data_IF_916017505601
#
_entry.id   IF_916017505601
#
_cell.length_a   1.000
_cell.length_b   1.000
_cell.length_c   1.000
_cell.angle_alpha   90.00
_cell.angle_beta   90.00
_cell.angle_gamma   90.00
#
_symmetry.space_group_name_H-M   'P 1'
#
loop_
_entity.id
_entity.type
_entity.pdbx_description
1 polymer ?
#
# COMPACT_ATOMS: atom_id res chain seq x y z
N UNK A 1 1.20 29.86 -13.78
CA UNK A 1 1.32 28.37 -13.63
C UNK A 1 0.43 27.80 -14.71
N UNK A 2 1.03 26.45 -15.03
CA UNK A 2 0.61 26.44 -16.29
C UNK A 2 -0.68 24.80 -15.96
N UNK A 3 -1.77 24.98 -17.03
CA UNK A 3 -2.36 23.71 -17.26
C UNK A 3 -1.44 22.40 -17.42
N UNK A 4 -1.20 21.23 -16.84
CA UNK A 4 -0.51 20.33 -17.56
C UNK A 4 -1.65 19.69 -18.07
N UNK A 5 -1.29 19.04 -19.21
CA UNK A 5 -1.65 18.44 -20.59
C UNK A 5 -2.29 17.13 -20.81
N UNK A 6 -1.78 16.24 -18.96
CA UNK A 6 -1.90 14.97 -19.05
C UNK A 6 -3.86 15.10 -18.20
N UNK A 7 -4.27 13.81 -18.61
CA UNK A 7 -5.51 13.77 -17.69
C UNK A 7 -5.47 13.28 -16.35
N UNK A 8 -4.91 12.94 -15.56
CA UNK A 8 -4.78 12.47 -14.41
C UNK A 8 -3.85 12.94 -13.82
N UNK A 9 -3.99 13.61 -12.07
CA UNK A 9 -3.23 14.21 -11.32
C UNK A 9 -3.01 13.30 -9.98
N UNK A 10 -1.82 12.99 -9.74
CA UNK A 10 -1.37 11.49 -8.83
C UNK A 10 -1.29 12.55 -7.76
N UNK A 11 -1.80 12.35 -6.65
CA UNK A 11 -1.00 12.98 -5.09
C UNK A 11 -0.66 11.87 -3.96
N UNK A 12 0.28 11.54 -3.67
CA UNK A 12 1.10 10.60 -3.10
C UNK A 12 2.48 11.00 -1.75
N UNK A 13 1.84 10.87 -0.95
CA UNK A 13 3.10 10.86 -0.39
C UNK A 13 4.55 10.13 -0.54
N UNK A 14 4.09 8.69 -1.15
CA UNK A 14 5.40 8.07 -1.01
C UNK A 14 6.22 7.90 -2.69
N UNK A 15 5.56 9.44 -3.50
CA UNK A 15 6.31 9.21 -4.72
C UNK A 15 7.81 9.01 -4.66
N UNK A 16 8.45 9.34 -4.00
CA UNK A 16 9.99 9.30 -3.40
C UNK A 16 10.20 8.41 -2.30
N UNK A 17 9.52 7.10 -1.92
CA UNK A 17 10.05 5.80 -1.55
C UNK A 17 10.06 4.56 -2.29
N UNK A 18 10.91 4.27 -1.83
CA UNK A 18 10.95 2.72 -2.04
C UNK A 18 10.40 1.45 -1.77
N UNK A 19 9.26 2.14 -0.96
CA UNK A 19 8.15 1.30 -0.34
C UNK A 19 7.06 0.32 -1.08
N UNK A 20 6.29 -0.30 -0.27
CA UNK A 20 5.67 -1.38 -1.59
C UNK A 20 4.37 -0.42 -1.95
N UNK A 21 3.91 0.95 -0.77
CA UNK A 21 3.01 1.54 -1.87
C UNK A 21 3.53 2.57 -2.78
N UNK A 22 4.36 3.03 -3.36
CA UNK A 22 5.06 3.65 -3.88
C UNK A 22 5.40 2.37 -5.30
N UNK A 23 5.69 0.88 -5.38
CA UNK A 23 5.95 0.15 -6.06
C UNK A 23 4.46 -0.07 -6.35
N UNK A 24 3.18 -0.01 -5.69
CA UNK A 24 2.28 -0.45 -6.42
C UNK A 24 1.84 0.50 -7.10
N UNK A 25 1.94 2.43 -6.84
CA UNK A 25 1.55 2.77 -7.29
C UNK A 25 2.38 3.25 -8.58
N UNK A 26 3.43 3.20 -9.01
CA UNK A 26 4.12 2.85 -9.69
C UNK A 26 3.96 2.18 -10.77
N UNK A 27 3.34 0.46 -10.58
CA UNK A 27 3.12 -0.61 -11.62
C UNK A 27 1.71 0.23 -12.02
N UNK A 28 0.72 0.95 -11.55
CA UNK A 28 -0.59 1.33 -12.04
C UNK A 28 -0.20 2.16 -13.31
N UNK A 29 0.72 3.16 -13.02
CA UNK A 29 1.00 4.69 -13.38
C UNK A 29 1.91 4.02 -14.66
N UNK A 30 2.78 2.58 -14.76
CA UNK A 30 3.52 2.68 -15.53
C UNK A 30 2.77 2.27 -16.90
N UNK A 31 1.62 2.05 -17.12
CA UNK A 31 1.15 1.65 -18.57
C UNK A 31 0.36 2.83 -18.91
N UNK A 32 0.47 4.19 -18.28
CA UNK A 32 -0.59 5.76 -18.47
C UNK A 32 0.50 6.72 -17.85
N UNK A 33 1.69 5.99 -18.53
CA UNK A 33 2.67 7.34 -17.42
C UNK A 33 2.62 8.61 -18.22
N UNK A 34 2.28 8.36 -19.95
CA UNK A 34 2.15 9.96 -20.47
C UNK A 34 0.88 10.43 -20.04
N UNK A 35 -0.31 9.87 -19.48
CA UNK A 35 -1.16 10.56 -19.21
C UNK A 35 -1.75 11.44 -17.82
N UNK A 36 -0.21 10.59 -17.04
CA UNK A 36 -0.59 10.75 -15.56
C UNK A 36 0.52 11.98 -15.75
N UNK A 37 0.56 13.26 -14.25
CA UNK A 37 1.13 13.74 -13.78
C UNK A 37 1.31 13.87 -12.12
N UNK A 38 2.37 13.73 -11.83
CA UNK A 38 2.44 13.44 -9.94
C UNK A 38 2.71 14.62 -9.69
N UNK A 39 2.22 15.19 -8.22
CA UNK A 39 2.45 16.41 -7.82
C UNK A 39 2.77 16.23 -6.29
N UNK A 40 3.54 16.84 -5.50
CA UNK A 40 4.20 16.84 -4.23
C UNK A 40 3.12 17.76 -3.35
N UNK A 41 3.30 17.21 -2.31
CA UNK A 41 1.96 18.15 -1.40
C UNK A 41 2.96 19.92 -1.73
N UNK A 42 4.38 19.28 -1.09
CA UNK A 42 5.13 20.70 -1.13
C UNK A 42 4.88 21.67 -2.16
N UNK A 43 4.77 21.42 -3.37
CA UNK A 43 4.26 22.39 -4.84
C UNK A 43 3.26 22.51 -4.95
N UNK A 44 2.18 21.74 -4.20
CA UNK A 44 0.49 21.85 -4.55
C UNK A 44 0.41 23.30 -3.87
N UNK A 45 -0.38 23.99 -4.55
CA UNK A 45 -1.10 25.57 -4.41
C UNK A 45 -2.57 25.46 -4.31
N UNK A 46 -3.27 26.36 -4.66
CA UNK A 46 -4.86 26.60 -5.05
C UNK A 46 -5.03 26.91 -6.23
N UNK A 47 -4.02 27.39 -6.90
CA UNK A 47 -3.97 27.92 -8.18
C UNK A 47 -3.71 27.09 -9.31
N UNK A 48 -3.02 26.04 -8.56
CA UNK A 48 -2.44 24.53 -9.17
C UNK A 48 -3.68 23.52 -9.40
N UNK A 49 -4.80 23.86 -8.86
CA UNK A 49 -6.08 22.77 -8.21
C UNK A 49 -6.80 23.67 -9.27
N UNK A 50 -7.07 24.96 -9.23
CA UNK A 50 -7.95 26.00 -9.80
C UNK A 50 -7.81 26.02 -11.54
N UNK A 51 -6.17 25.62 -11.95
CA UNK A 51 -6.17 25.30 -13.60
C UNK A 51 -6.84 23.44 -13.90
N UNK A 52 -6.82 22.83 -13.06
CA UNK A 52 -6.67 21.45 -13.32
C UNK A 52 -7.53 20.58 -12.50
N UNK A 53 -8.58 21.31 -12.22
CA UNK A 53 -10.33 21.01 -11.67
C UNK A 53 -10.85 20.09 -12.56
N UNK A 54 -10.72 20.11 -13.49
CA UNK A 54 -11.41 19.30 -14.65
C UNK A 54 -10.73 18.09 -15.11
N UNK A 55 -9.68 17.70 -14.41
CA UNK A 55 -9.05 16.69 -14.53
C UNK A 55 -8.92 15.47 -13.60
N UNK A 56 -8.94 14.34 -13.82
CA UNK A 56 -9.25 13.38 -12.67
C UNK A 56 -8.11 13.07 -11.68
N UNK A 57 -8.08 13.03 -10.13
CA UNK A 57 -7.19 13.36 -9.44
C UNK A 57 -7.39 11.93 -8.30
N UNK A 58 -5.66 11.56 -8.69
CA UNK A 58 -5.78 9.80 -8.07
C UNK A 58 -4.72 10.28 -6.28
N UNK A 59 -5.68 10.11 -5.48
CA UNK A 59 -5.18 10.31 -4.48
C UNK A 59 -4.45 8.53 -3.39
N UNK A 60 -3.21 8.92 -3.44
CA UNK A 60 -2.73 7.68 -2.45
C UNK A 60 -2.70 8.39 -0.96
N UNK A 61 -1.34 7.82 -0.31
CA UNK A 61 -1.06 8.73 1.17
C UNK A 61 -0.71 9.96 0.90
N UNK A 62 -1.65 10.39 1.77
CA UNK A 62 -1.74 12.17 1.96
C UNK A 62 -1.31 12.92 3.35
N UNK A 63 -0.62 11.88 4.41
CA UNK A 63 -0.08 12.22 5.54
C UNK A 63 0.41 13.74 5.56
N UNK A 64 1.74 13.83 4.22
CA UNK A 64 2.07 15.07 4.44
C UNK A 64 1.46 16.42 3.94
N UNK A 65 0.23 16.24 4.13
CA UNK A 65 -0.99 17.10 4.06
C UNK A 65 -0.83 18.07 5.29
N UNK A 66 -0.42 17.86 6.68
CA UNK A 66 -0.30 18.41 7.82
C UNK A 66 0.66 18.82 7.81
N UNK A 67 1.79 17.69 7.80
CA UNK A 67 3.58 18.41 7.98
C UNK A 67 3.56 19.62 6.86
N UNK A 68 3.07 19.83 5.69
CA UNK A 68 3.11 20.39 4.86
C UNK A 68 1.84 22.10 5.24
N UNK A 69 1.16 22.12 6.18
CA UNK A 69 0.27 23.24 6.24
C UNK A 69 -0.77 23.09 4.96
N UNK A 70 -1.13 22.12 4.08
CA UNK A 70 -1.74 21.65 2.86
C UNK A 70 -3.49 21.60 3.16
N UNK A 71 -3.76 21.55 4.01
CA UNK A 71 -5.24 21.16 4.74
C UNK A 71 -6.32 22.09 3.48
N UNK A 72 -5.87 23.05 3.52
CA UNK A 72 -6.66 23.79 2.69
C UNK A 72 -6.70 23.57 1.01
N UNK A 73 -5.92 22.91 0.80
CA UNK A 73 -5.68 22.69 -0.86
C UNK A 73 -6.36 21.46 -0.73
N UNK A 74 -5.91 20.54 0.21
CA UNK A 74 -7.02 18.91 0.10
C UNK A 74 -8.28 19.45 0.21
N UNK A 75 -9.02 20.45 0.97
CA UNK A 75 -10.25 20.48 0.88
C UNK A 75 -10.26 20.92 -0.25
N UNK A 76 -9.79 21.76 -0.88
CA UNK A 76 -10.75 22.15 -2.71
C UNK A 76 -10.35 21.31 -3.16
N UNK A 77 -9.79 20.46 -3.31
CA UNK A 77 -10.16 19.18 -4.12
C UNK A 77 -11.20 18.54 -3.89
N UNK A 78 -10.94 17.98 -2.54
CA UNK A 78 -12.20 17.57 -2.32
C UNK A 78 -13.48 17.77 -2.54
N UNK A 79 -13.85 19.27 -2.97
CA UNK A 79 -14.80 20.15 -3.02
C UNK A 79 -15.11 20.10 -4.91
N UNK A 80 -14.06 20.37 -4.98
CA UNK A 80 -14.00 21.11 -6.92
C UNK A 80 -13.61 19.78 -7.79
N UNK A 81 -13.01 18.83 -7.33
CA UNK A 81 -12.32 17.98 -8.22
C UNK A 81 -13.09 16.96 -8.31
N UNK A 82 -13.17 15.78 -9.37
CA UNK A 82 -13.27 14.84 -9.50
C UNK A 82 -12.05 13.71 -9.30
N UNK A 83 -12.20 13.33 -8.15
CA UNK A 83 -11.03 12.46 -7.43
C UNK A 83 -11.24 10.55 -6.92
N UNK A 84 -10.36 9.78 -7.32
CA UNK A 84 -10.40 8.45 -6.28
C UNK A 84 -9.43 8.60 -5.29
N UNK A 85 -9.80 7.75 -4.39
CA UNK A 85 -9.46 7.12 -3.25
C UNK A 85 -8.25 5.63 -3.74
N UNK A 86 -6.96 5.46 -3.32
CA UNK A 86 -6.29 4.42 -3.50
C UNK A 86 -5.58 4.52 -1.57
N UNK A 87 -6.76 3.44 -0.66
CA UNK A 87 -6.46 3.57 0.75
C UNK A 87 -5.85 1.73 0.98
N UNK A 88 -3.94 2.31 0.91
CA UNK A 88 -3.08 1.54 1.14
C UNK A 88 -3.18 0.90 2.81
N UNK A 89 -3.29 1.44 3.96
CA UNK A 89 -3.71 1.37 4.96
C UNK A 89 -5.11 1.49 5.96
N UNK A 90 -4.49 1.37 7.24
CA UNK A 90 -5.78 1.59 8.23
C UNK A 90 -5.87 3.44 8.20
N UNK A 91 -5.98 4.75 7.40
CA UNK A 91 -5.13 6.02 7.37
C UNK A 91 -6.22 6.66 8.40
N UNK A 92 -7.34 5.77 9.14
CA UNK A 92 -8.60 6.47 9.86
C UNK A 92 -7.64 5.89 11.63
N UNK A 93 -6.36 5.61 11.40
CA UNK A 93 -5.62 5.56 13.16
C UNK A 93 -4.22 6.18 12.53
N UNK A 94 -3.40 6.99 13.13
CA UNK A 94 -2.06 7.55 13.03
C UNK A 94 -0.93 6.50 13.03
N UNK A 95 -1.54 5.05 13.70
CA UNK A 95 -0.50 3.85 13.47
C UNK A 95 -1.15 2.78 12.69
N UNK A 96 -1.66 3.46 11.09
CA UNK A 96 -2.28 2.47 10.39
C UNK A 96 -3.39 1.49 10.75
N UNK A 97 -3.54 0.98 12.16
CA UNK A 97 -3.98 0.25 12.96
C UNK A 97 -4.73 0.57 13.87
N UNK A 98 -5.57 0.51 14.53
CA UNK A 98 -6.09 -0.03 15.81
C UNK A 98 -5.34 -0.47 16.96
N UNK A 99 -5.29 -1.80 16.16
CA UNK A 99 -4.33 -2.66 17.00
C UNK A 99 -2.93 -2.68 17.24
N UNK A 100 -2.35 -2.19 16.44
CA UNK A 100 -1.13 -1.89 16.27
C UNK A 100 -0.46 -0.55 17.16
N UNK A 101 -1.67 -0.05 17.03
CA UNK A 101 -2.03 1.58 18.31
C UNK A 101 -1.85 0.74 19.57
N UNK A 102 -2.60 0.19 19.60
CA UNK A 102 -2.63 -0.25 21.25
C UNK A 102 -1.99 -1.11 21.89
N UNK A 103 -1.28 -2.03 21.14
CA UNK A 103 -0.02 -2.87 21.16
C UNK A 103 1.29 -1.67 21.19
N UNK A 104 1.30 -0.47 20.66
CA UNK A 104 2.65 -0.32 20.35
C UNK A 104 2.68 1.06 21.57
N UNK A 105 1.45 1.42 21.69
CA UNK A 105 1.38 2.73 23.21
C UNK A 105 0.98 2.17 24.10
N UNK A 106 0.65 0.62 24.15
CA UNK A 106 -0.40 0.23 25.53
C UNK A 106 -1.50 0.86 25.87
N UNK A 107 -1.83 1.26 25.11
CA UNK A 107 -3.72 2.08 25.35
C UNK A 107 -4.24 1.97 23.91
N UNK A 108 -5.90 2.11 24.50
CA UNK A 108 -6.91 1.74 23.81
C UNK A 108 -6.92 2.53 22.44
N UNK A 109 -6.63 2.42 21.48
CA UNK A 109 -7.18 3.22 20.06
C UNK A 109 -8.50 4.12 20.44
N UNK A 110 -8.30 5.42 19.96
CA UNK A 110 -9.12 6.37 20.08
C UNK A 110 -9.88 7.50 18.72
N UNK A 111 -8.38 7.00 18.13
CA UNK A 111 -8.16 7.76 16.57
C UNK A 111 -9.76 7.33 15.81
N UNK A 112 -10.34 6.51 15.56
CA UNK A 112 -11.54 6.52 14.78
C UNK A 112 -12.76 7.41 15.56
N UNK A 113 -12.86 7.63 16.45
CA UNK A 113 -13.75 8.38 17.73
C UNK A 113 -13.22 9.72 17.37
N UNK A 114 -12.03 10.18 17.28
CA UNK A 114 -11.62 11.10 17.02
C UNK A 114 -11.39 12.02 18.72
N UNK A 115 -11.19 11.08 19.84
CA UNK A 115 -11.29 12.08 21.56
C UNK A 115 -9.53 11.61 21.92
N UNK A 116 -9.07 10.70 20.90
CA UNK A 116 -7.41 11.37 21.56
C UNK A 116 -6.88 11.10 20.17
N UNK A 117 -5.41 12.03 20.29
CA UNK A 117 -4.23 11.54 18.80
C UNK A 117 -4.48 12.78 18.34
N UNK A 118 -4.89 12.57 16.76
CA UNK A 118 -5.29 13.78 16.18
C UNK A 118 -6.61 13.07 15.50
N UNK A 119 -7.28 14.04 15.70
CA UNK A 119 -9.13 13.57 16.08
C UNK A 119 -9.27 14.08 14.18
N UNK A 120 -8.40 15.12 14.00
CA UNK A 120 -9.03 15.86 12.38
C UNK A 120 -8.41 14.98 11.03
N UNK A 121 -7.30 14.07 11.88
CA UNK A 121 -6.53 12.94 10.71
C UNK A 121 -7.69 12.38 10.19
N UNK A 122 -8.60 11.30 11.19
CA UNK A 122 -9.17 10.11 11.21
C UNK A 122 -10.32 10.68 9.76
N UNK A 123 -10.80 11.97 10.78
CA UNK A 123 -12.40 13.23 10.12
C UNK A 123 -11.78 13.15 8.57
N UNK A 124 -10.77 13.82 8.05
CA UNK A 124 -10.41 14.24 6.75
C UNK A 124 -10.24 12.59 5.56
N UNK A 125 -9.84 11.75 6.36
CA UNK A 125 -10.11 10.42 5.89
C UNK A 125 -10.70 9.50 5.70
N UNK A 126 -12.00 9.72 6.38
CA UNK A 126 -13.38 9.45 6.54
C UNK A 126 -14.12 10.33 5.31
N UNK A 127 -13.69 11.32 5.56
CA UNK A 127 -14.53 12.57 4.36
C UNK A 127 -14.12 11.82 3.12
N UNK A 128 -12.11 11.72 2.86
CA UNK A 128 -11.95 11.87 1.45
C UNK A 128 -12.91 10.19 1.10
N UNK A 129 -12.56 9.10 1.60
CA UNK A 129 -13.30 7.92 1.40
C UNK A 129 -14.68 7.88 0.95
N UNK A 130 -15.64 9.15 1.63
CA UNK A 130 -17.18 9.17 1.77
C UNK A 130 -17.15 10.32 0.06
N UNK A 131 -16.34 11.17 -0.43
CA UNK A 131 -16.29 12.20 -1.17
C UNK A 131 -15.76 11.32 -2.46
N UNK A 132 -14.96 10.13 -2.42
CA UNK A 132 -14.47 10.08 -3.59
C UNK A 132 -15.43 9.42 -4.69
N UNK A 133 -15.13 9.46 -5.89
CA UNK A 133 -15.62 9.53 -7.29
C UNK A 133 -15.51 7.00 -6.99
N UNK A 134 -14.95 6.75 -6.71
CA UNK A 134 -14.38 5.15 -6.32
C UNK A 134 -13.12 5.66 -5.04
N UNK A 135 -13.20 4.17 -4.30
CA UNK A 135 -12.24 3.60 -3.12
C UNK A 135 -11.77 2.73 -3.66
N UNK A 136 -10.48 2.55 -3.85
CA UNK A 136 -10.11 1.22 -4.16
C UNK A 136 -9.11 0.82 -2.24
N UNK A 137 -9.79 -0.57 -1.83
CA UNK A 137 -9.26 -1.12 -1.04
C UNK A 137 -8.24 -2.20 -1.24
N UNK A 138 -6.67 -2.42 -0.60
CA UNK A 138 -5.99 -4.03 -0.97
C UNK A 138 -6.42 -4.70 -0.57
N UNK A 139 -7.17 -5.12 0.22
CA UNK A 139 -7.66 -6.28 0.54
C UNK A 139 -9.22 -6.71 0.77
N UNK A 140 -9.77 -7.75 0.72
CA UNK A 140 -11.26 -7.69 1.28
C UNK A 140 -11.58 -7.37 2.60
N UNK A 141 -10.47 -7.75 3.39
CA UNK A 141 -10.64 -7.55 5.03
C UNK A 141 -10.45 -6.41 5.05
N UNK A 142 -9.41 -5.58 4.37
CA UNK A 142 -9.40 -4.22 4.85
C UNK A 142 -10.83 -3.29 4.40
N UNK A 143 -11.24 -3.86 3.33
CA UNK A 143 -12.29 -3.28 2.43
C UNK A 143 -14.10 -3.68 3.67
N UNK A 144 -13.99 -4.83 4.53
CA UNK A 144 -15.20 -5.19 5.57
C UNK A 144 -14.44 -4.45 6.84
N UNK A 145 -13.32 -3.81 7.34
CA UNK A 145 -13.05 -3.09 7.91
C UNK A 145 -13.88 -1.87 7.84
N UNK A 146 -13.49 -1.09 6.89
CA UNK A 146 -13.68 0.04 6.30
C UNK A 146 -15.64 0.30 6.35
N UNK A 147 -16.22 -0.99 6.03
CA UNK A 147 -17.57 -1.29 6.16
C UNK A 147 -18.01 -0.92 7.42
N UNK A 148 -17.53 -1.72 8.43
CA UNK A 148 -17.71 -1.68 10.10
C UNK A 148 -17.21 0.18 10.25
N UNK A 149 -16.19 0.12 10.37
CA UNK A 149 -15.38 1.51 10.55
C UNK A 149 -16.71 2.85 10.50
N UNK A 150 -17.00 2.89 8.49
CA UNK A 150 -17.48 4.13 8.32
C UNK A 150 -18.90 3.48 7.13
N UNK A 151 -20.32 3.48 8.17
CA UNK A 151 -21.36 2.66 7.42
C UNK A 151 -21.58 3.47 6.65
N UNK A 152 -21.62 4.44 6.31
CA UNK A 152 -22.04 5.66 5.52
C UNK A 152 -21.35 5.81 4.05
N UNK A 153 -20.47 4.83 3.88
CA UNK A 153 -19.77 4.72 2.65
C UNK A 153 -20.38 3.87 1.65
N UNK A 154 -20.19 4.25 0.48
CA UNK A 154 -20.86 3.71 -0.39
C UNK A 154 -20.32 2.48 -1.42
N UNK A 155 -20.49 1.47 -0.86
CA UNK A 155 -19.63 0.44 -1.57
C UNK A 155 -19.38 0.04 -2.58
N UNK A 156 -21.34 0.26 -3.40
CA UNK A 156 -20.54 0.07 -4.36
C UNK A 156 -19.81 0.78 -5.61
N UNK A 157 -19.48 1.98 -5.20
CA UNK A 157 -18.15 2.68 -5.22
C UNK A 157 -16.69 2.24 -4.82
N UNK A 158 -16.78 1.09 -4.46
CA UNK A 158 -15.58 0.45 -3.32
C UNK A 158 -15.22 -0.91 -4.73
N UNK A 159 -13.55 -0.92 -4.41
CA UNK A 159 -13.44 -2.69 -5.12
C UNK A 159 -11.92 -2.61 -4.33
N UNK A 160 -11.80 -4.02 -4.58
CA UNK A 160 -10.63 -4.31 -4.03
C UNK A 160 -9.13 -4.39 -5.20
N UNK A 161 -8.56 -3.64 -5.29
CA UNK A 161 -7.28 -3.55 -6.41
C UNK A 161 -6.31 -4.39 -6.00
N UNK A 162 -5.75 -4.91 -4.52
CA UNK A 162 -4.42 -5.02 -3.86
C UNK A 162 -3.21 -4.69 -4.89
N UNK A 163 -2.28 -5.34 -4.46
CA UNK A 163 -0.60 -5.52 -5.09
C UNK A 163 -1.19 -5.07 -6.40
N UNK A 164 -0.08 -4.07 -7.37
CA UNK A 164 0.04 -4.16 -8.39
C UNK A 164 1.69 -4.59 -9.19
N UNK A 165 1.87 -5.07 -9.85
CA UNK A 165 2.86 -5.44 -10.33
C UNK A 165 3.04 -4.97 -12.07
N UNK A 166 4.31 -4.27 -12.05
CA UNK A 166 4.66 -3.68 -13.54
C UNK A 166 5.34 -4.98 -14.27
N UNK A 167 4.76 -4.84 -15.71
CA UNK A 167 5.66 -5.65 -16.47
C UNK A 167 7.27 -6.24 -16.39
N UNK A 168 7.87 -5.29 -15.96
CA UNK A 168 9.44 -5.39 -15.95
C UNK A 168 9.64 -6.01 -14.32
N UNK A 169 8.45 -5.77 -13.52
CA UNK A 169 8.54 -6.91 -11.95
C UNK A 169 8.23 -8.33 -12.24
N UNK A 170 7.30 -8.08 -13.65
CA UNK A 170 6.90 -9.74 -13.51
C UNK A 170 7.97 -10.30 -14.01
N UNK A 171 8.88 -10.18 -15.31
CA UNK A 171 9.60 -10.15 -15.69
C UNK A 171 11.12 -11.07 -14.80
N UNK A 172 11.18 -9.46 -14.10
CA UNK A 172 12.32 -10.30 -12.94
C UNK A 172 12.13 -11.24 -11.94
N UNK A 173 10.81 -11.64 -11.97
CA UNK A 173 10.29 -12.80 -10.87
C UNK A 173 10.55 -14.34 -11.88
N UNK A 174 10.55 -13.75 -13.58
CA UNK A 174 10.81 -15.12 -14.29
C UNK A 174 12.10 -15.70 -14.64
N UNK A 175 13.19 -14.25 -14.75
CA UNK A 175 14.52 -14.48 -14.43
C UNK A 175 15.16 -15.12 -13.37
N UNK A 176 14.51 -14.89 -11.97
CA UNK A 176 15.07 -15.50 -10.67
C UNK A 176 14.23 -16.19 -10.32
N UNK A 177 12.81 -16.45 -10.81
CA UNK A 177 12.34 -18.02 -9.80
C UNK A 177 12.78 -19.46 -9.85
N UNK A 178 13.69 -19.73 -10.49
CA UNK A 178 14.52 -21.23 -11.33
C UNK A 178 15.44 -20.88 -11.00
N UNK A 179 16.34 -19.98 -9.61
CA UNK A 179 17.53 -20.03 -9.10
C UNK A 179 17.55 -21.53 -8.26
N UNK A 180 18.76 -21.78 -7.27
CA UNK A 180 18.81 -22.79 -6.93
C UNK A 180 19.23 -21.94 -5.47
N UNK A 181 18.41 -22.11 -4.85
CA UNK A 181 17.66 -22.19 -3.32
C UNK A 181 19.05 -22.75 -2.18
N UNK A 182 19.27 -21.38 -1.48
CA UNK A 182 20.51 -22.05 -0.34
C UNK A 182 19.36 -22.48 0.63
N UNK A 183 19.63 -22.96 2.24
CA UNK A 183 18.72 -23.54 3.25
C UNK A 183 18.54 -22.81 4.23
N UNK A 184 19.11 -21.45 3.68
CA UNK A 184 18.79 -20.01 4.58
C UNK A 184 17.32 -19.48 4.21
N UNK A 185 16.89 -18.76 5.57
CA UNK A 185 15.43 -18.03 5.89
C UNK A 185 15.86 -16.57 5.91
N UNK A 186 15.03 -15.71 4.97
CA UNK A 186 14.86 -14.65 4.92
C UNK A 186 14.49 -13.59 5.38
N UNK A 187 14.52 -12.73 6.18
CA UNK A 187 13.86 -11.89 7.40
C UNK A 187 13.89 -10.24 6.83
N UNK A 188 12.71 -9.55 6.25
CA UNK A 188 13.51 -8.28 5.92
C UNK A 188 13.80 -7.43 6.71
N UNK A 189 14.94 -6.66 6.68
CA UNK A 189 15.03 -5.16 7.72
C UNK A 189 13.82 -4.61 7.54
N UNK A 190 13.13 -3.86 8.38
CA UNK A 190 12.43 -2.74 8.42
C UNK A 190 13.32 -1.17 8.90
N UNK A 191 12.61 -0.34 8.66
CA UNK A 191 13.25 0.77 8.82
C UNK A 191 13.29 1.36 9.78
N UNK A 192 13.73 1.03 10.74
CA UNK A 192 13.92 0.91 12.55
C UNK A 192 12.35 1.24 13.05
N UNK A 193 12.26 1.61 14.45
CA UNK A 193 11.39 1.95 15.02
C UNK A 193 9.41 1.50 15.44
N UNK A 194 8.83 1.95 14.85
CA UNK A 194 7.74 1.36 14.65
C UNK A 194 7.64 0.62 13.35
N UNK A 195 8.37 1.15 12.28
CA UNK A 195 8.08 0.73 10.84
C UNK A 195 8.73 -1.01 11.26
N UNK A 196 9.92 -1.44 11.47
CA UNK A 196 10.46 -2.40 12.52
C UNK A 196 9.46 -3.15 13.20
N UNK A 197 8.86 -2.58 14.57
CA UNK A 197 8.16 -3.18 14.92
C UNK A 197 6.66 -4.10 14.24
N UNK A 198 5.92 -3.26 13.33
CA UNK A 198 4.97 -3.19 12.74
C UNK A 198 5.27 -4.62 11.56
N UNK A 199 6.23 -4.32 11.20
CA UNK A 199 6.50 -5.74 10.04
C UNK A 199 6.98 -7.25 10.94
N UNK A 200 7.15 -6.49 12.22
CA UNK A 200 7.44 -8.04 13.06
C UNK A 200 8.84 -9.09 13.12
N UNK A 201 10.10 -7.83 12.62
CA UNK A 201 11.24 -7.74 12.61
C UNK A 201 11.82 -8.71 13.81
N UNK A 202 11.58 -8.76 14.72
CA UNK A 202 11.71 -9.41 15.99
C UNK A 202 11.11 -10.42 16.48
N UNK A 203 9.78 -10.70 15.73
CA UNK A 203 8.94 -11.87 15.95
C UNK A 203 9.21 -12.78 14.91
N UNK A 204 9.48 -12.46 13.86
CA UNK A 204 10.55 -13.30 12.73
C UNK A 204 11.98 -14.12 13.12
N UNK A 205 12.71 -13.31 13.75
CA UNK A 205 13.66 -13.37 14.41
C UNK A 205 13.66 -14.75 15.58
N UNK A 206 12.71 -14.55 16.43
CA UNK A 206 12.80 -15.52 17.48
C UNK A 206 11.86 -16.54 17.06
N UNK A 207 11.06 -16.42 15.90
CA UNK A 207 10.44 -17.83 15.06
C UNK A 207 11.80 -18.61 14.89
N UNK A 208 13.08 -17.70 13.77
CA UNK A 208 13.60 -18.43 13.25
C UNK A 208 14.45 -19.45 14.53
N UNK A 209 14.85 -18.83 15.55
CA UNK A 209 15.69 -19.14 16.92
C UNK A 209 14.70 -20.20 17.51
N UNK A 210 13.67 -20.15 18.16
CA UNK A 210 13.21 -21.10 17.88
C UNK A 210 12.75 -22.51 17.16
N UNK A 211 13.39 -22.42 16.40
CA UNK A 211 13.12 -23.75 15.43
C UNK A 211 14.30 -24.07 14.77
N UNK A 212 15.69 -23.39 15.42
CA UNK A 212 16.93 -23.37 14.98
C UNK A 212 16.62 -23.27 13.31
N UNK A 213 16.24 -22.51 12.78
CA UNK A 213 16.20 -22.31 11.30
C UNK A 213 18.10 -21.06 11.56
N UNK A 214 18.48 -21.67 10.38
CA UNK A 214 19.60 -20.43 10.10
C UNK A 214 19.09 -19.48 9.06
N UNK A 215 18.99 -18.23 9.39
CA UNK A 215 19.12 -16.76 8.75
C UNK A 215 19.70 -15.84 8.35
N UNK A 216 19.30 -14.85 7.29
CA UNK A 216 19.44 -13.50 7.49
C UNK A 216 18.60 -12.36 7.24
N UNK A 217 19.03 -11.23 7.85
CA UNK A 217 18.46 -10.31 7.51
C UNK A 217 18.62 -9.22 6.57
N UNK A 218 18.26 -9.50 5.06
CA UNK A 218 18.06 -8.48 3.81
C UNK A 218 18.04 -7.28 4.29
N UNK A 219 18.77 -6.65 3.99
CA UNK A 219 18.98 -4.73 4.13
C UNK A 219 18.03 -4.44 3.18
N UNK A 220 17.09 -3.15 3.39
CA UNK A 220 17.07 -2.46 2.40
C UNK A 220 17.95 -2.34 1.31
N UNK A 221 17.16 -1.83 0.39
CA UNK A 221 18.20 -1.80 -1.24
C UNK A 221 16.84 -1.74 -2.26
N UNK A 222 17.58 -1.41 -3.35
CA UNK A 222 16.84 -1.05 -4.82
C UNK A 222 16.31 -2.42 -4.73
N UNK A 223 15.29 -2.44 -5.33
CA UNK A 223 13.96 -3.31 -5.59
C UNK A 223 14.56 -4.36 -6.57
N UNK A 224 15.45 -3.71 -7.81
CA UNK A 224 15.52 -5.38 -8.45
C UNK A 224 17.15 -5.97 -8.20
N UNK A 225 17.54 -5.34 -7.24
CA UNK A 225 19.01 -5.96 -5.90
C UNK A 225 17.98 -6.63 -4.96
N UNK A 226 17.13 -6.43 -4.54
CA UNK A 226 16.42 -6.62 -3.89
C UNK A 226 15.66 -8.24 -3.87
N UNK A 227 14.90 -8.55 -5.18
CA UNK A 227 14.45 -9.31 -5.54
C UNK A 227 15.45 -10.57 -6.08
N UNK A 228 16.73 -10.52 -6.81
CA UNK A 228 17.80 -11.09 -7.03
C UNK A 228 18.55 -11.57 -5.66
N UNK A 229 18.81 -10.66 -4.73
CA UNK A 229 19.16 -11.40 -3.47
C UNK A 229 17.87 -12.03 -2.87
N UNK A 230 16.86 -11.76 -2.52
CA UNK A 230 15.97 -12.50 -1.90
C UNK A 230 15.21 -14.49 -2.76
N UNK A 231 15.71 -13.95 -4.02
CA UNK A 231 15.56 -15.20 -5.11
C UNK A 231 16.58 -16.45 -4.43
N UNK A 232 18.04 -16.16 -3.73
CA UNK A 232 18.60 -17.08 -3.16
C UNK A 232 18.27 -18.08 -1.95
N UNK A 233 17.35 -17.68 -1.55
CA UNK A 233 16.83 -18.06 -0.41
C UNK A 233 15.72 -18.98 -0.28
N UNK A 234 15.56 -19.91 0.74
CA UNK A 234 14.96 -21.26 0.80
C UNK A 234 13.06 -20.58 1.05
N UNK A 235 13.17 -19.70 2.09
CA UNK A 235 11.94 -19.11 2.64
C UNK A 235 12.11 -17.52 2.94
N UNK A 236 10.64 -16.85 3.07
CA UNK A 236 10.87 -15.82 3.68
C UNK A 236 10.41 -15.71 4.78
N UNK A 237 10.51 -15.55 6.01
CA UNK A 237 9.84 -14.84 7.07
C UNK A 237 9.11 -14.03 7.73
N UNK A 238 8.11 -13.61 7.59
CA UNK A 238 7.38 -12.45 7.80
C UNK A 238 6.25 -12.21 8.52
N UNK A 239 6.41 -12.03 9.78
CA UNK A 239 5.18 -12.25 10.69
C UNK A 239 4.81 -10.72 11.40
N UNK A 240 4.53 -9.73 10.24
CA UNK A 240 3.48 -8.62 11.11
C UNK A 240 3.06 -8.69 12.42
N UNK A 241 3.47 -7.94 13.13
CA UNK A 241 3.05 -7.38 14.41
C UNK A 241 1.26 -6.84 14.31
N UNK A 242 1.14 -6.10 13.50
CA UNK A 242 0.05 -5.60 13.07
C UNK A 242 -0.87 -6.38 11.84
N UNK A 243 -1.87 -5.55 11.38
CA UNK A 243 -2.62 -6.11 10.39
C UNK A 243 -1.33 -5.50 8.90
N UNK A 244 -1.19 -6.46 8.31
CA UNK A 244 -0.47 -5.64 6.78
C UNK A 244 -1.38 -6.08 5.43
N UNK A 245 -1.83 -5.06 4.84
CA UNK A 245 -3.26 -4.80 4.00
C UNK A 245 -2.59 -5.27 2.43
N UNK A 246 -1.20 -5.63 2.37
CA UNK A 246 -0.77 -5.60 1.32
C UNK A 246 0.57 -5.89 1.33
N UNK A 247 0.93 -7.14 1.63
CA UNK A 247 1.94 -7.85 2.57
C UNK A 247 3.05 -8.08 0.71
N UNK A 248 2.90 -7.04 0.23
CA UNK A 248 3.87 -7.59 -1.31
C UNK A 248 5.13 -8.32 -0.92
N UNK A 249 5.75 -7.97 -0.27
CA UNK A 249 7.48 -9.26 -0.11
C UNK A 249 6.52 -10.34 -0.22
N UNK A 250 5.37 -11.19 0.48
CA UNK A 250 5.03 -12.63 0.62
C UNK A 250 4.54 -13.21 -0.84
N UNK A 251 3.88 -11.67 -1.68
CA UNK A 251 4.07 -12.16 -2.92
C UNK A 251 4.96 -12.37 -3.82
N UNK A 252 6.25 -11.66 -3.47
CA UNK A 252 7.25 -11.25 -4.09
C UNK A 252 8.04 -12.64 -4.45
N UNK A 253 7.87 -13.34 -2.68
CA UNK A 253 8.83 -15.12 -2.62
C UNK A 253 7.99 -15.72 -3.20
N UNK A 254 6.54 -15.71 -3.06
CA UNK A 254 5.77 -16.55 -3.41
C UNK A 254 6.03 -16.88 -5.13
N UNK A 255 6.09 -15.79 -6.16
CA UNK A 255 6.88 -15.59 -7.51
C UNK A 255 8.14 -16.46 -8.01
N UNK A 256 8.86 -16.27 -6.83
CA UNK A 256 10.35 -16.22 -7.00
C UNK A 256 10.32 -17.63 -6.11
N UNK A 257 9.21 -18.69 -6.12
CA UNK A 257 9.48 -20.04 -5.54
C UNK A 257 10.06 -20.23 -4.40
N UNK A 258 9.77 -18.94 -3.21
CA UNK A 258 10.53 -19.49 -1.95
C UNK A 258 9.28 -20.01 -1.21
N UNK A 259 9.44 -20.92 0.07
CA UNK A 259 9.11 -21.13 1.12
C UNK A 259 8.13 -19.63 1.83
N UNK A 260 6.95 -19.73 1.77
CA UNK A 260 6.11 -18.31 2.89
C UNK A 260 5.73 -18.65 4.22
N UNK A 261 6.33 -18.38 5.24
CA UNK A 261 6.49 -18.20 6.25
C UNK A 261 5.64 -17.33 6.90
N UNK A 262 4.20 -16.96 7.15
CA UNK A 262 4.19 -15.67 7.79
C UNK A 262 2.31 -16.18 8.39
N UNK A 263 2.21 -14.40 9.40
CA UNK A 263 1.24 -14.88 9.93
C UNK A 263 -0.12 -14.52 9.64
N UNK A 264 -1.75 -14.29 10.44
CA UNK A 264 -2.81 -14.11 10.09
C UNK A 264 -2.73 -12.72 10.03
N UNK A 265 -1.74 -11.67 10.94
CA UNK A 265 -1.68 -10.65 10.25
C UNK A 265 -1.33 -10.27 8.73
N UNK A 266 -1.05 -11.05 8.15
CA UNK A 266 -0.61 -10.82 6.51
C UNK A 266 -2.39 -10.88 5.72
N UNK A 267 -2.92 -9.95 5.07
CA UNK A 267 -4.12 -10.31 4.92
C UNK A 267 -4.28 -10.73 3.45
N UNK A 268 -3.43 -10.91 2.75
CA UNK A 268 -3.27 -11.30 1.03
C UNK A 268 -3.33 -12.89 1.23
N UNK A 269 -2.97 -13.59 2.51
CA UNK A 269 -3.55 -14.98 2.51
C UNK A 269 -4.86 -15.38 2.59
N UNK A 270 -5.64 -14.61 2.67
CA UNK A 270 -7.06 -14.65 2.90
C UNK A 270 -8.30 -14.55 1.53
N UNK A 271 -6.52 -14.13 0.70
CA UNK A 271 -7.75 -14.06 -0.88
C UNK A 271 -7.82 -14.78 -1.64
N UNK A 272 -8.68 -14.98 -1.87
CA UNK A 272 -9.10 -15.95 -3.39
C UNK A 272 -8.29 -16.85 -3.79
N UNK A 273 -6.98 -15.56 -4.43
CA UNK A 273 -6.07 -15.97 -5.67
C UNK A 273 -5.01 -16.09 -5.15
N UNK A 274 -5.01 -16.20 -3.90
CA UNK A 274 -3.11 -16.57 -3.03
C UNK A 274 -3.36 -18.33 -2.96
N UNK A 275 -4.50 -18.91 -3.26
CA UNK A 275 -4.50 -20.31 -2.66
C UNK A 275 -3.76 -21.03 -3.84
N UNK A 276 -3.26 -20.23 -5.66
CA UNK A 276 -3.22 -20.71 -6.04
C UNK A 276 -1.78 -20.00 -7.13
N UNK A 277 -1.03 -20.33 -7.29
CA UNK A 277 0.05 -19.65 -7.57
C UNK A 277 0.08 -19.03 -8.90
N UNK A 278 -0.63 -20.16 -9.78
CA UNK A 278 -0.91 -19.37 -11.06
C UNK A 278 -2.13 -18.26 -11.20
N UNK A 279 -3.35 -19.02 -10.22
CA UNK A 279 -4.45 -18.06 -10.08
C UNK A 279 -3.48 -16.56 -9.54
N UNK A 280 -2.53 -16.78 -8.61
CA UNK A 280 -1.85 -15.79 -8.26
C UNK A 280 -1.48 -14.49 -8.83
N UNK A 281 -0.59 -15.13 -10.21
CA UNK A 281 0.42 -14.60 -11.52
C UNK A 281 -1.15 -14.09 -12.35
N UNK A 282 -2.28 -14.84 -12.44
CA UNK A 282 -3.04 -13.89 -13.92
C UNK A 282 -3.80 -13.09 -12.78
N UNK A 283 -4.17 -13.05 -11.79
CA UNK A 283 -5.31 -11.89 -11.15
C UNK A 283 -4.29 -10.56 -11.26
N UNK A 284 -2.52 -10.82 -10.67
CA UNK A 284 -2.02 -9.56 -10.40
C UNK A 284 -1.46 -8.76 -11.80
N UNK A 285 -1.24 -9.44 -12.62
CA UNK A 285 -1.20 -9.64 -14.12
C UNK A 285 -2.29 -8.50 -14.50
N UNK A 286 -3.25 -8.29 -14.21
CA UNK A 286 -4.94 -7.62 -14.56
C UNK A 286 -5.44 -6.69 -13.22
N UNK A 287 -4.58 -6.71 -12.38
CA UNK A 287 -4.75 -5.18 -11.42
C UNK A 287 -4.54 -3.80 -12.20
N UNK A 288 -3.45 -3.93 -12.89
CA UNK A 288 -3.02 -2.11 -13.23
C UNK A 288 -4.03 -2.07 -14.36
N UNK A 289 -4.55 -2.85 -15.32
CA UNK A 289 -5.87 -3.01 -16.51
C UNK A 289 -6.96 -2.66 -15.65
N UNK A 290 -7.44 -3.38 -14.43
CA UNK A 290 -8.40 -3.28 -13.53
C UNK A 290 -8.47 -2.05 -13.12
N UNK A 291 -7.34 -1.53 -12.88
CA UNK A 291 -7.29 -0.19 -11.90
C UNK A 291 -8.14 0.95 -13.23
N UNK A 292 -7.52 1.12 -14.16
CA UNK A 292 -7.76 2.21 -15.28
C UNK A 292 -8.67 1.62 -15.81
N UNK A 293 -10.17 0.28 -15.97
CA UNK A 293 -10.75 0.25 -16.65
C UNK A 293 -12.42 0.64 -15.77
N UNK A 294 -11.88 0.95 -14.71
CA UNK A 294 -13.17 1.44 -13.57
C UNK A 294 -12.72 3.20 -13.40
N UNK A 295 -11.73 3.54 -13.82
CA UNK A 295 -11.49 5.12 -13.75
C UNK A 295 -11.83 5.70 -15.18
N UNK A 296 -11.60 4.64 -16.63
CA UNK A 296 -12.16 5.32 -17.63
C UNK A 296 -13.93 5.13 -17.89
N UNK A 297 -14.58 4.72 -16.81
CA UNK A 297 -15.49 4.90 -16.66
C UNK A 297 -16.38 6.00 -15.75
N UNK A 298 -15.38 6.62 -15.40
CA UNK A 298 -15.99 7.73 -14.44
C UNK A 298 -16.16 9.02 -15.12
#
# INVERSE_FOLDING_TARGET
MTTVNQKYIVLDDCLISNGGTFLTLGSILESRKEDCFSVSFETLTKNFIDYNKDKIWILGNIMKVFSEKKTEELFKILEECVFIKIEFDYNFCQYRSEFGHEVFKKQKCECPHGTSGEPLLSKIYDLICLNSSHTFFMSERQRAVYSAHLPMLDFSKCSVLSSCFSKSSLELFEKHNNKTKNNRYAILEGYGGFHSFAKGVKEAKDFCEANNFEFDILPNQDYEKHIELLSNYKALVFTPVIHDTCPRCIIEARLLNLEVICNNNCQHIYEFWWKDKSKTLDYLKERPNYFWSIIDDL
#
